data_IF_289270657555
#
_entry.id   IF_289270657555
#
_cell.length_a   1.000
_cell.length_b   1.000
_cell.length_c   1.000
_cell.angle_alpha   90.00
_cell.angle_beta   90.00
_cell.angle_gamma   90.00
#
_symmetry.space_group_name_H-M   'P 1'
#
loop_
_entity.id
_entity.type
_entity.pdbx_description
1 polymer ?
#
# COMPACT_ATOMS: atom_id res chain seq x y z
N UNK A 1 37.73 -17.95 -20.98
CA UNK A 1 36.79 -17.58 -20.97
C UNK A 1 35.44 -18.44 -20.73
N UNK A 2 34.88 -18.00 -19.84
CA UNK A 2 33.78 -18.51 -19.24
C UNK A 2 32.55 -18.24 -19.31
N UNK A 3 31.77 -18.54 -20.68
CA UNK A 3 30.38 -18.30 -20.92
C UNK A 3 29.64 -18.43 -20.34
N UNK A 4 28.96 -16.96 -18.94
CA UNK A 4 28.17 -16.66 -18.63
C UNK A 4 26.62 -17.27 -19.14
N UNK A 5 26.56 -18.77 -18.91
CA UNK A 5 25.05 -18.86 -19.63
C UNK A 5 24.15 -17.78 -18.82
N UNK A 6 23.74 -17.37 -19.71
CA UNK A 6 22.25 -16.32 -19.40
C UNK A 6 21.10 -17.26 -19.21
N UNK A 7 20.96 -16.99 -17.50
CA UNK A 7 19.81 -17.65 -17.56
C UNK A 7 18.83 -17.07 -18.54
N UNK A 8 17.85 -18.30 -18.86
CA UNK A 8 16.47 -17.67 -19.89
C UNK A 8 15.38 -17.60 -18.60
N UNK A 9 14.75 -16.12 -18.22
CA UNK A 9 13.82 -16.54 -17.11
C UNK A 9 12.70 -16.95 -17.02
N UNK A 10 12.65 -17.84 -15.78
CA UNK A 10 11.62 -18.67 -16.21
C UNK A 10 10.35 -17.55 -16.00
N UNK A 11 9.22 -18.30 -16.85
CA UNK A 11 8.21 -17.84 -17.34
C UNK A 11 7.05 -18.48 -17.02
N UNK A 12 5.47 -18.00 -16.74
CA UNK A 12 4.42 -18.34 -16.37
C UNK A 12 4.43 -19.34 -14.47
N UNK A 13 3.88 -19.89 -14.67
CA UNK A 13 3.54 -20.81 -13.23
C UNK A 13 5.25 -20.55 -12.33
N UNK A 14 6.09 -21.49 -13.14
CA UNK A 14 7.28 -21.90 -12.92
C UNK A 14 8.13 -20.29 -12.27
N UNK A 15 7.90 -19.27 -12.60
CA UNK A 15 8.73 -18.26 -11.90
C UNK A 15 8.16 -18.17 -10.64
N UNK A 16 6.64 -18.00 -10.27
CA UNK A 16 6.40 -18.09 -8.99
C UNK A 16 6.99 -19.28 -8.38
N UNK A 17 7.42 -20.99 -8.76
CA UNK A 17 7.75 -21.62 -8.21
C UNK A 17 9.25 -21.43 -7.40
N UNK A 18 10.09 -20.83 -9.01
CA UNK A 18 11.47 -20.38 -8.26
C UNK A 18 11.46 -19.58 -7.18
N UNK A 19 10.93 -18.23 -6.88
CA UNK A 19 10.65 -17.22 -5.83
C UNK A 19 10.40 -18.15 -4.48
N UNK A 20 8.85 -18.56 -4.72
CA UNK A 20 9.14 -19.47 -3.53
C UNK A 20 9.96 -20.61 -2.94
N UNK A 21 10.68 -21.48 -3.72
CA UNK A 21 11.56 -22.30 -3.71
C UNK A 21 12.93 -21.78 -2.96
N UNK A 22 13.15 -20.26 -3.36
CA UNK A 22 14.25 -19.71 -2.56
C UNK A 22 14.23 -19.65 -0.94
N UNK A 23 15.40 -20.10 -0.18
CA UNK A 23 15.95 -20.15 0.79
C UNK A 23 14.78 -18.56 2.01
N UNK A 24 14.57 -19.45 3.18
CA UNK A 24 13.55 -18.21 3.62
C UNK A 24 11.83 -17.24 3.15
N UNK A 25 11.91 -17.23 2.28
CA UNK A 25 11.36 -16.48 1.40
C UNK A 25 9.52 -16.84 1.86
N UNK A 26 9.32 -18.29 1.94
CA UNK A 26 8.05 -18.71 2.21
C UNK A 26 7.65 -18.01 4.06
N UNK A 27 8.88 -18.40 4.97
CA UNK A 27 8.20 -17.77 6.44
C UNK A 27 8.55 -16.09 6.02
N UNK A 28 9.52 -15.67 5.17
CA UNK A 28 9.52 -14.13 5.35
C UNK A 28 8.12 -13.58 4.86
N UNK A 29 7.30 -14.12 3.41
CA UNK A 29 6.53 -13.17 3.12
C UNK A 29 5.02 -13.51 4.14
N UNK A 30 5.00 -14.68 4.68
CA UNK A 30 4.15 -15.60 5.88
C UNK A 30 4.61 -14.25 7.16
N UNK A 31 5.36 -13.72 7.70
CA UNK A 31 5.31 -12.55 8.63
C UNK A 31 5.34 -11.32 8.80
N UNK A 32 5.82 -11.27 7.01
CA UNK A 32 5.33 -9.83 6.55
C UNK A 32 4.08 -9.47 6.57
N UNK A 33 2.86 -10.73 6.12
CA UNK A 33 1.98 -10.03 5.81
C UNK A 33 1.63 -10.09 7.06
N UNK A 34 1.48 -10.55 8.24
CA UNK A 34 1.45 -10.97 9.71
C UNK A 34 1.79 -9.43 10.38
N UNK A 35 3.00 -9.10 9.89
CA UNK A 35 3.41 -7.73 10.38
C UNK A 35 2.76 -6.57 9.88
N UNK A 36 1.60 -6.46 9.02
CA UNK A 36 1.34 -5.50 8.27
C UNK A 36 -0.38 -5.60 8.62
N UNK A 37 -0.36 -6.62 9.15
CA UNK A 37 -2.22 -7.12 9.10
C UNK A 37 -2.78 -6.00 9.92
N UNK A 38 -1.76 -5.11 11.00
CA UNK A 38 -2.20 -3.61 11.41
C UNK A 38 -2.69 -2.40 11.10
N UNK A 39 -2.03 -2.70 10.00
CA UNK A 39 -2.21 -1.36 8.76
C UNK A 39 -3.70 -1.57 7.91
N UNK A 40 -3.69 -2.88 7.62
CA UNK A 40 -5.58 -3.21 6.78
C UNK A 40 -6.10 -3.06 7.96
N UNK A 41 -6.65 -3.95 9.06
CA UNK A 41 -7.34 -3.62 10.06
C UNK A 41 -7.79 -2.42 11.34
N UNK A 42 -6.11 -1.59 11.43
CA UNK A 42 -6.30 -0.80 12.25
C UNK A 42 -7.18 0.75 11.90
N UNK A 43 -7.43 1.20 10.72
CA UNK A 43 -8.11 1.98 10.61
C UNK A 43 -9.85 1.90 10.99
N UNK A 44 -9.75 0.68 9.80
CA UNK A 44 -11.49 0.23 10.30
C UNK A 44 -11.60 -0.18 11.74
N UNK A 45 -11.05 -1.10 12.16
CA UNK A 45 -10.97 -1.36 13.73
C UNK A 45 -11.06 -0.29 14.63
N UNK A 46 -10.69 0.86 14.38
CA UNK A 46 -10.90 2.01 15.08
C UNK A 46 -12.12 3.00 15.07
N UNK A 47 -12.46 2.82 13.88
CA UNK A 47 -13.72 3.19 13.48
C UNK A 47 -14.93 2.72 13.91
N UNK A 48 -15.07 1.32 13.88
CA UNK A 48 -15.57 0.29 14.81
C UNK A 48 -15.90 0.94 16.14
N UNK A 49 -14.52 0.27 16.66
CA UNK A 49 -14.33 0.24 18.15
C UNK A 49 -15.27 1.89 18.96
N UNK A 50 -14.15 2.91 18.39
CA UNK A 50 -15.14 4.23 18.64
C UNK A 50 -16.08 4.75 18.48
N UNK A 51 -16.73 4.53 17.37
CA UNK A 51 -18.30 4.31 17.13
C UNK A 51 -18.89 3.25 18.20
N UNK A 52 -18.69 2.66 18.48
CA UNK A 52 -19.61 1.65 19.44
C UNK A 52 -19.58 2.20 20.97
N UNK A 53 -18.38 2.93 21.00
CA UNK A 53 -18.30 3.56 22.59
C UNK A 53 -18.70 4.81 22.97
N UNK A 54 -18.80 5.62 21.82
CA UNK A 54 -18.97 7.28 21.45
C UNK A 54 -20.70 7.08 20.93
N UNK A 55 -20.76 6.55 20.33
CA UNK A 55 -22.26 6.55 19.49
C UNK A 55 -21.88 7.46 18.31
N UNK A 56 -20.38 8.28 18.19
CA UNK A 56 -20.02 9.41 17.45
C UNK A 56 -19.17 8.43 15.94
N UNK A 57 -19.82 8.78 15.05
CA UNK A 57 -18.80 8.49 13.34
C UNK A 57 -17.86 9.57 13.47
N UNK A 58 -17.88 10.73 14.20
CA UNK A 58 -17.23 12.48 14.13
C UNK A 58 -15.78 11.64 15.23
N UNK A 59 -16.28 11.37 16.08
CA UNK A 59 -15.25 10.83 16.82
C UNK A 59 -14.32 9.55 16.69
N UNK A 60 -15.15 8.90 15.64
CA UNK A 60 -14.47 7.93 15.54
C UNK A 60 -13.38 8.15 14.45
N UNK A 61 -13.84 8.84 12.79
CA UNK A 61 -12.84 9.45 11.89
C UNK A 61 -11.71 10.33 12.29
N UNK A 62 -11.54 11.08 13.39
CA UNK A 62 -10.76 11.89 14.06
C UNK A 62 -9.92 11.44 14.51
N UNK A 63 -9.98 9.63 14.90
CA UNK A 63 -9.24 8.82 15.94
C UNK A 63 -8.29 8.18 14.57
N UNK A 64 -9.29 7.32 13.84
CA UNK A 64 -8.66 7.06 12.94
C UNK A 64 -7.76 7.74 11.49
N UNK A 65 -8.19 8.77 11.47
CA UNK A 65 -7.02 10.05 10.98
C UNK A 65 -6.17 10.52 11.68
N UNK A 66 -6.28 10.54 12.73
CA UNK A 66 -4.94 10.51 13.79
C UNK A 66 -4.00 9.67 13.43
N UNK A 67 -4.35 8.05 13.40
CA UNK A 67 -3.54 7.20 13.70
C UNK A 67 -3.29 6.93 11.91
N UNK A 68 -3.65 7.35 10.56
CA UNK A 68 -3.40 7.77 9.42
C UNK A 68 -2.34 8.86 9.52
N UNK A 69 -2.17 9.93 10.27
CA UNK A 69 -1.53 11.05 10.24
C UNK A 69 0.02 10.31 11.11
N UNK A 70 -0.20 9.52 12.09
CA UNK A 70 1.10 8.73 12.93
C UNK A 70 1.37 8.01 11.88
N UNK A 71 0.67 7.36 10.86
CA UNK A 71 1.63 5.97 10.17
C UNK A 71 2.19 7.07 9.11
N UNK A 72 1.64 8.50 8.33
CA UNK A 72 2.49 9.19 7.57
C UNK A 72 3.78 9.82 8.06
N UNK A 73 3.87 10.46 8.99
CA UNK A 73 4.73 11.36 9.44
C UNK A 73 5.79 10.47 9.94
N UNK A 74 5.53 9.98 10.63
CA UNK A 74 6.87 8.74 11.17
C UNK A 74 7.36 7.62 10.58
N UNK A 75 6.48 7.59 9.57
CA UNK A 75 6.94 6.61 8.71
C UNK A 75 8.46 6.33 7.81
N UNK A 76 8.83 7.74 7.11
CA UNK A 76 10.16 7.90 6.61
C UNK A 76 11.30 8.39 7.69
N UNK A 77 10.94 8.56 8.70
CA UNK A 77 11.93 8.63 10.15
C UNK A 77 12.39 7.36 10.63
N UNK A 78 11.33 6.72 10.71
CA UNK A 78 11.65 5.13 11.04
C UNK A 78 12.22 4.49 10.15
N UNK A 79 11.91 4.45 8.82
CA UNK A 79 12.83 4.11 7.90
C UNK A 79 14.71 4.68 7.58
N UNK A 80 14.34 5.96 8.13
CA UNK A 80 15.68 6.58 8.10
C UNK A 80 16.47 5.99 9.16
N UNK A 81 15.56 5.51 10.09
CA UNK A 81 16.72 4.94 11.44
C UNK A 81 16.95 3.60 10.83
N UNK A 82 15.93 3.13 10.76
CA UNK A 82 15.74 1.46 9.87
C UNK A 82 17.54 1.22 9.20
N UNK A 83 17.23 2.14 8.34
CA UNK A 83 18.76 2.18 6.87
C UNK A 83 19.97 2.70 7.64
N UNK A 84 19.97 3.42 9.06
CA UNK A 84 20.96 3.89 9.34
C UNK A 84 21.59 2.79 10.74
N UNK A 85 20.61 2.36 11.71
CA UNK A 85 21.14 1.39 12.46
C UNK A 85 20.71 -0.21 12.11
N UNK A 86 19.84 -0.14 11.13
CA UNK A 86 19.42 -1.75 11.06
C UNK A 86 17.45 -1.84 11.23
N UNK A 87 17.55 -2.68 11.16
CA UNK A 87 15.88 -3.02 11.45
C UNK A 87 15.50 -3.79 12.39
N UNK A 88 16.77 -4.51 13.20
CA UNK A 88 16.16 -5.29 14.34
C UNK A 88 16.11 -4.62 15.47
N UNK A 89 16.79 -3.05 15.65
CA UNK A 89 16.30 -2.57 16.50
C UNK A 89 14.80 -1.36 16.59
N UNK A 90 14.02 -1.75 15.20
CA UNK A 90 12.96 -1.10 15.47
C UNK A 90 11.91 -1.90 14.88
N UNK A 91 11.94 -2.84 14.26
CA UNK A 91 10.53 -4.03 13.67
C UNK A 91 9.95 -4.03 15.31
N UNK A 92 10.38 -4.97 16.02
CA UNK A 92 10.12 -5.64 17.41
C UNK A 92 9.23 -4.30 18.27
N UNK A 93 9.97 -3.72 18.85
CA UNK A 93 9.47 -1.86 19.84
C UNK A 93 8.59 -1.16 18.71
N UNK A 94 8.48 -0.72 17.95
CA UNK A 94 7.60 -0.48 16.85
C UNK A 94 6.09 -1.23 16.89
N UNK A 95 5.73 -2.66 16.99
CA UNK A 95 4.99 -3.46 17.06
C UNK A 95 4.42 -3.21 18.28
N UNK A 96 5.49 -3.53 19.58
CA UNK A 96 4.68 -3.47 20.66
C UNK A 96 4.26 -1.96 21.10
N UNK A 97 4.85 -0.71 20.62
CA UNK A 97 4.34 0.67 21.01
C UNK A 97 2.56 0.37 20.32
N UNK A 98 3.00 -0.34 18.78
CA UNK A 98 1.42 -0.15 18.26
C UNK A 98 0.24 -0.91 19.14
N UNK A 99 0.79 -2.11 19.67
CA UNK A 99 0.01 -2.73 20.42
C UNK A 99 -0.68 -2.02 21.60
N UNK A 100 0.66 -1.84 22.19
CA UNK A 100 0.53 -0.76 23.27
C UNK A 100 -0.74 0.38 23.09
N UNK A 101 -0.34 1.13 22.16
CA UNK A 101 -1.39 2.14 21.75
C UNK A 101 -3.26 1.21 21.35
N UNK A 102 -2.87 0.23 20.51
CA UNK A 102 -4.52 -0.09 20.52
C UNK A 102 -5.33 -0.88 21.65
N UNK A 103 -4.13 -1.46 22.62
CA UNK A 103 -5.19 -1.63 24.00
C UNK A 103 -5.13 -0.11 25.02
N UNK A 104 -4.45 0.96 24.84
CA UNK A 104 -4.91 2.24 25.49
C UNK A 104 -6.04 2.61 25.05
N UNK A 105 -6.35 2.49 23.23
CA UNK A 105 -7.43 2.90 22.65
C UNK A 105 -8.86 2.07 23.65
N UNK A 106 -8.72 0.59 23.60
CA UNK A 106 -9.50 -0.01 24.34
C UNK A 106 -9.92 0.21 25.39
N UNK A 107 -8.82 0.60 26.32
CA UNK A 107 -9.11 0.91 28.29
C UNK A 107 -9.22 2.16 27.82
N UNK A 108 -9.07 3.31 27.11
CA UNK A 108 -9.61 4.82 27.36
C UNK A 108 -11.08 4.75 27.31
N UNK A 109 -11.23 3.92 25.37
CA UNK A 109 -13.10 3.73 25.66
C UNK A 109 -13.63 2.93 26.74
N UNK A 110 -13.53 2.28 27.37
CA UNK A 110 -14.27 1.12 27.93
C UNK A 110 -14.60 1.88 29.49
N UNK A 111 -13.63 2.80 29.44
CA UNK A 111 -13.62 3.91 30.36
C UNK A 111 -14.17 5.41 30.18
N UNK A 112 -14.62 5.16 29.40
CA UNK A 112 -15.43 6.62 28.71
C UNK A 112 -14.61 7.40 28.38
N UNK A 113 -13.16 7.45 28.66
CA UNK A 113 -12.63 8.62 28.00
C UNK A 113 -13.20 9.62 27.06
N UNK A 114 -12.64 10.89 27.31
CA UNK A 114 -13.47 11.88 26.21
C UNK A 114 -12.14 11.87 24.59
N UNK A 115 -12.95 12.09 23.89
CA UNK A 115 -12.34 12.30 22.47
C UNK A 115 -10.66 12.37 22.27
N UNK A 116 -10.18 13.47 23.20
CA UNK A 116 -9.01 13.90 23.02
C UNK A 116 -7.76 12.54 23.24
N UNK A 117 -8.23 12.08 24.46
CA UNK A 117 -7.17 11.04 24.55
C UNK A 117 -7.08 9.42 23.58
N UNK A 118 -8.40 9.68 22.83
CA UNK A 118 -8.29 8.70 21.82
C UNK A 118 -7.38 8.55 20.69
N UNK A 119 -7.40 10.42 20.39
CA UNK A 119 -7.32 10.54 19.24
C UNK A 119 -5.10 10.27 19.57
N UNK A 120 -4.80 10.59 20.97
CA UNK A 120 -3.37 10.96 21.28
C UNK A 120 -2.69 9.28 21.44
N UNK A 121 -3.68 8.40 21.54
CA UNK A 121 -3.96 6.79 21.39
C UNK A 121 -3.50 6.49 19.94
N UNK A 122 -4.73 7.32 19.51
CA UNK A 122 -4.62 6.05 17.22
C UNK A 122 -3.46 6.77 16.86
N UNK A 123 -3.07 7.94 17.29
CA UNK A 123 -1.73 8.74 16.58
C UNK A 123 -0.43 7.55 16.65
N UNK A 124 -0.58 7.40 18.28
CA UNK A 124 0.45 6.67 18.92
C UNK A 124 0.58 5.03 18.23
N UNK A 125 -0.31 4.93 17.63
CA UNK A 125 -0.69 3.11 16.89
C UNK A 125 -0.25 3.48 15.59
N UNK A 126 -0.50 4.81 14.88
CA UNK A 126 0.10 5.09 13.82
C UNK A 126 1.70 4.97 13.87
N UNK A 127 1.99 6.35 14.51
CA UNK A 127 3.09 6.50 14.74
C UNK A 127 4.15 5.22 15.26
N UNK A 128 3.75 3.95 16.15
CA UNK A 128 4.59 2.51 16.00
C UNK A 128 4.42 2.14 15.19
N UNK A 129 3.92 2.32 13.73
CA UNK A 129 3.74 1.72 12.81
C UNK A 129 5.38 1.35 12.21
N UNK A 130 6.13 0.13 11.83
CA UNK A 130 6.88 0.14 11.30
C UNK A 130 6.69 -0.18 9.58
N UNK A 131 7.77 0.57 8.35
CA UNK A 131 7.34 0.12 7.16
C UNK A 131 8.17 -1.31 6.49
N UNK A 132 7.10 -2.34 7.59
CA UNK A 132 8.04 -3.78 7.00
C UNK A 132 7.51 -4.02 5.54
N UNK A 133 6.96 -3.47 5.15
CA UNK A 133 7.00 -3.60 3.32
C UNK A 133 8.05 -2.78 2.28
N UNK A 134 8.74 -1.57 2.96
CA UNK A 134 9.93 -1.10 2.30
C UNK A 134 11.16 -2.19 2.46
N UNK A 135 11.27 -3.08 3.99
CA UNK A 135 12.66 -3.55 4.45
C UNK A 135 11.70 -5.32 3.16
N UNK A 136 10.80 -5.65 3.64
CA UNK A 136 10.57 -6.61 2.75
C UNK A 136 11.52 -6.37 1.25
N UNK A 137 10.98 -5.04 0.20
CA UNK A 137 11.34 -4.76 -1.21
C UNK A 137 12.47 -4.46 -1.20
N UNK A 138 13.23 -3.85 0.12
CA UNK A 138 14.31 -3.61 0.30
C UNK A 138 15.50 -5.33 -0.07
N UNK A 139 14.88 -6.00 0.99
CA UNK A 139 15.47 -7.70 0.67
C UNK A 139 15.72 -8.59 -0.38
N UNK A 140 14.61 -7.85 -0.99
CA UNK A 140 13.93 -9.34 -2.30
C UNK A 140 15.43 -9.34 -3.08
N UNK A 141 16.28 -8.11 -3.65
CA UNK A 141 17.46 -8.59 -4.47
C UNK A 141 18.19 -9.58 -3.57
N UNK A 142 18.52 -10.00 -2.51
CA UNK A 142 19.38 -10.67 -1.52
C UNK A 142 18.83 -11.67 -1.42
N UNK A 143 17.54 -12.22 -1.84
CA UNK A 143 16.76 -13.74 -1.27
C UNK A 143 16.84 -14.17 -2.87
N UNK A 144 16.53 -13.59 -4.20
CA UNK A 144 16.43 -14.30 -5.23
C UNK A 144 17.17 -13.59 -6.62
N UNK A 145 17.36 -13.98 -7.62
CA UNK A 145 18.00 -13.70 -8.39
C UNK A 145 17.52 -12.70 -9.64
N UNK A 146 18.42 -11.65 -9.87
CA UNK A 146 17.55 -10.77 -10.89
C UNK A 146 16.88 -11.15 -12.05
N UNK A 147 16.57 -12.51 -12.53
CA UNK A 147 15.10 -12.79 -13.33
C UNK A 147 14.18 -13.45 -12.42
N UNK A 148 14.35 -13.61 -10.94
CA UNK A 148 13.26 -13.85 -10.68
C UNK A 148 12.17 -11.97 -9.73
N UNK A 149 13.43 -11.05 -9.72
CA UNK A 149 13.30 -9.88 -8.73
C UNK A 149 12.00 -9.79 -9.23
N UNK A 150 11.22 -9.51 -10.58
CA UNK A 150 9.93 -8.87 -11.30
C UNK A 150 8.90 -9.45 -10.69
N UNK A 151 8.99 -11.09 -10.65
CA UNK A 151 8.01 -11.78 -9.71
C UNK A 151 8.01 -11.57 -8.43
N UNK A 152 9.27 -11.36 -7.67
CA UNK A 152 9.29 -10.95 -6.06
C UNK A 152 8.12 -9.82 -6.17
N UNK A 153 8.51 -8.60 -6.54
CA UNK A 153 7.94 -7.48 -6.86
C UNK A 153 6.35 -7.69 -6.99
N UNK A 154 6.13 -8.35 -7.74
CA UNK A 154 4.38 -8.84 -8.12
C UNK A 154 3.93 -9.76 -7.01
N UNK A 155 4.85 -10.82 -6.21
CA UNK A 155 3.75 -10.82 -5.25
C UNK A 155 3.77 -10.18 -4.42
N UNK A 156 4.92 -9.20 -3.78
CA UNK A 156 4.80 -8.50 -2.73
C UNK A 156 3.43 -6.77 -3.00
N UNK A 157 3.51 -6.86 -3.96
CA UNK A 157 1.96 -6.18 -5.06
C UNK A 157 0.70 -6.51 -4.71
N UNK A 158 0.55 -8.02 -4.99
CA UNK A 158 -0.84 -8.74 -4.52
C UNK A 158 -0.93 -9.06 -3.23
N UNK A 159 0.64 -8.89 -1.86
CA UNK A 159 -0.06 -9.32 -0.58
C UNK A 159 -0.52 -7.54 -0.26
N UNK A 160 -0.38 -6.42 -1.06
CA UNK A 160 -1.01 -5.30 -0.27
C UNK A 160 -2.17 -5.42 -0.55
N UNK A 161 -2.41 -5.83 -1.85
CA UNK A 161 -4.13 -6.32 -2.06
C UNK A 161 -4.69 -7.08 -0.83
N UNK A 162 -4.38 -8.20 -0.56
CA UNK A 162 -4.57 -9.29 0.09
C UNK A 162 -4.67 -8.37 1.56
N UNK A 163 -3.62 -7.94 1.90
CA UNK A 163 -3.85 -6.88 3.35
C UNK A 163 -5.39 -6.27 3.51
N UNK A 164 -5.46 -5.15 2.30
CA UNK A 164 -6.45 -4.36 2.59
C UNK A 164 -8.06 -5.14 2.00
N UNK A 165 -8.03 -6.21 1.93
CA UNK A 165 -9.04 -7.01 1.47
C UNK A 165 -9.53 -7.74 3.13
N UNK A 166 -8.51 -8.32 3.55
CA UNK A 166 -8.97 -9.55 4.38
C UNK A 166 -8.73 -8.32 5.75
N UNK A 167 -8.24 -7.24 6.10
CA UNK A 167 -7.95 -6.47 7.16
C UNK A 167 -9.02 -5.75 7.57
N UNK A 168 -9.85 -5.32 6.56
CA UNK A 168 -10.98 -4.39 7.04
C UNK A 168 -12.30 -5.82 6.95
N UNK A 169 -11.91 -7.09 6.34
CA UNK A 169 -12.89 -8.06 6.51
C UNK A 169 -12.71 -8.80 8.32
N UNK A 170 -11.48 -9.01 8.41
CA UNK A 170 -11.43 -9.30 9.70
C UNK A 170 -11.63 -9.09 10.89
N UNK A 171 -12.01 -7.07 10.90
CA UNK A 171 -12.36 -6.34 11.70
C UNK A 171 -13.55 -6.28 11.83
N UNK A 172 -14.54 -6.45 10.61
CA UNK A 172 -16.13 -6.37 10.85
C UNK A 172 -16.45 -7.14 11.24
N UNK A 173 -15.58 -8.50 10.73
CA UNK A 173 -16.46 -9.69 10.93
C UNK A 173 -15.79 -9.88 12.65
N UNK A 174 -15.24 -9.36 13.47
CA UNK A 174 -14.90 -9.67 14.61
C UNK A 174 -15.85 -8.52 15.76
N UNK A 175 -16.09 -7.60 14.75
CA UNK A 175 -16.92 -6.10 15.47
C UNK A 175 -18.48 -6.94 15.72
N UNK A 176 -18.95 -7.34 14.58
CA UNK A 176 -20.30 -8.07 14.49
C UNK A 176 -20.50 -9.86 15.14
N UNK A 177 -19.55 -10.43 15.58
CA UNK A 177 -19.20 -11.63 16.36
C UNK A 177 -19.18 -11.59 17.31
N UNK A 178 -17.86 -11.22 18.00
CA UNK A 178 -17.53 -11.15 19.25
C UNK A 178 -17.19 -9.78 20.18
N UNK A 179 -16.70 -8.90 19.36
CA UNK A 179 -16.89 -7.43 19.70
C UNK A 179 -15.94 -6.26 18.85
N UNK A 180 -15.42 -4.65 19.20
CA UNK A 180 -15.07 -4.03 18.28
C UNK A 180 -13.66 -4.19 18.88
N UNK A 181 -13.48 -4.52 19.86
CA UNK A 181 -12.18 -4.57 20.55
C UNK A 181 -11.16 -5.06 20.37
N UNK A 182 -11.53 -6.91 19.90
CA UNK A 182 -11.15 -7.42 19.54
C UNK A 182 -10.25 -7.96 17.81
N UNK A 183 -10.91 -7.46 17.08
CA UNK A 183 -10.67 -6.59 15.86
C UNK A 183 -8.83 -6.06 16.37
N UNK A 184 -8.85 -4.88 17.22
CA UNK A 184 -7.81 -4.20 17.11
C UNK A 184 -6.48 -4.78 18.30
N UNK A 185 -7.29 -5.83 18.84
CA UNK A 185 -6.30 -6.21 20.03
C UNK A 185 -5.84 -7.55 18.86
N UNK A 186 -6.57 -8.39 18.19
CA UNK A 186 -5.84 -9.08 17.16
C UNK A 186 -5.13 -8.48 15.82
N UNK A 187 -5.19 -7.29 15.44
CA UNK A 187 -4.68 -6.17 14.51
C UNK A 187 -3.11 -6.12 15.56
N UNK A 188 -2.66 -6.08 16.46
CA UNK A 188 -1.74 -6.16 17.67
C UNK A 188 -0.69 -7.31 17.61
N UNK A 189 -1.68 -8.76 18.16
CA UNK A 189 -1.03 -9.49 18.04
C UNK A 189 -0.40 -9.96 16.98
N UNK A 190 -1.36 -10.26 15.90
CA UNK A 190 -0.53 -10.50 14.45
C UNK A 190 0.64 -9.51 13.89
N UNK A 191 0.89 -8.21 14.23
CA UNK A 191 1.90 -7.23 14.14
C UNK A 191 2.83 -8.14 14.90
N UNK A 192 2.90 -7.94 16.05
CA UNK A 192 4.24 -8.69 17.15
C UNK A 192 4.34 -10.05 16.78
N UNK A 193 3.28 -10.82 16.66
CA UNK A 193 4.24 -12.31 15.93
C UNK A 193 4.59 -12.00 14.69
N UNK A 194 4.19 -11.43 13.50
CA UNK A 194 4.70 -11.00 12.83
C UNK A 194 6.27 -10.70 11.94
N UNK A 195 6.31 -9.74 13.29
CA UNK A 195 7.36 -8.41 13.38
C UNK A 195 8.82 -9.09 14.68
N UNK A 196 8.21 -9.77 15.04
CA UNK A 196 8.75 -11.09 15.65
C UNK A 196 9.43 -11.93 15.23
N UNK A 197 8.88 -13.04 14.01
CA UNK A 197 9.10 -13.48 12.93
C UNK A 197 10.24 -13.44 11.88
N UNK A 198 9.52 -12.23 11.52
CA UNK A 198 10.60 -11.42 10.33
C UNK A 198 11.77 -11.06 11.20
N UNK A 199 11.77 -10.50 12.25
CA UNK A 199 13.30 -10.29 12.78
C UNK A 199 14.43 -11.53 12.87
N UNK A 200 13.65 -12.46 13.08
CA UNK A 200 14.18 -13.75 13.50
C UNK A 200 15.29 -14.32 11.83
N UNK A 201 14.32 -13.89 11.15
CA UNK A 201 14.75 -14.83 9.53
C UNK A 201 15.20 -13.58 9.11
N UNK A 202 15.38 -12.31 8.95
CA UNK A 202 16.21 -11.65 8.33
C UNK A 202 16.27 -10.46 9.09
N UNK A 203 17.47 -9.15 9.10
CA UNK A 203 18.00 -8.51 9.88
C UNK A 203 18.34 -7.85 8.45
N UNK A 204 18.21 -6.43 8.39
CA UNK A 204 18.50 -5.35 7.44
C UNK A 204 19.75 -4.98 8.24
N UNK A 205 21.32 -5.01 8.06
CA UNK A 205 22.44 -4.26 8.30
C UNK A 205 22.51 -3.09 7.83
N UNK A 206 22.90 -2.27 8.97
CA UNK A 206 23.37 -0.68 8.58
C UNK A 206 23.66 -0.52 6.78
N UNK A 207 22.52 -0.13 6.24
CA UNK A 207 23.64 0.28 4.86
C UNK A 207 24.51 1.41 4.46
N UNK A 208 25.91 1.03 3.27
CA UNK A 208 26.47 2.18 3.58
C UNK A 208 27.39 2.87 4.66
N UNK A 209 28.79 3.47 4.02
CA UNK A 209 29.28 3.80 4.59
C UNK A 209 29.00 5.02 6.01
N UNK A 210 29.40 4.61 7.38
CA UNK A 210 28.68 5.53 8.47
C UNK A 210 29.32 7.39 8.39
N UNK A 211 29.95 7.29 7.34
CA UNK A 211 31.01 8.53 7.66
C UNK A 211 31.00 9.26 6.05
N UNK A 212 29.85 8.24 5.31
CA UNK A 212 29.48 9.46 3.87
C UNK A 212 29.00 10.63 4.42
N UNK A 213 28.97 11.75 3.73
CA UNK A 213 28.11 12.63 3.44
C UNK A 213 26.74 12.47 3.22
N UNK A 214 25.94 12.14 4.02
CA UNK A 214 24.36 11.77 3.76
C UNK A 214 23.70 13.38 3.12
N UNK A 215 23.10 13.44 2.32
CA UNK A 215 22.33 14.59 1.57
C UNK A 215 21.37 14.79 2.98
N UNK A 216 20.49 15.78 3.01
CA UNK A 216 19.69 16.38 4.20
C UNK A 216 18.40 15.99 4.02
N UNK A 217 18.51 16.01 2.01
CA UNK A 217 17.01 15.52 1.84
C UNK A 217 17.01 13.93 1.47
N UNK A 218 18.07 13.09 2.32
CA UNK A 218 18.21 11.74 2.20
C UNK A 218 17.81 10.99 0.91
N UNK A 219 16.86 9.56 0.46
CA UNK A 219 16.44 9.07 -0.52
C UNK A 219 15.75 10.23 -1.56
N UNK A 220 15.03 11.45 -1.32
CA UNK A 220 14.33 12.36 -2.05
C UNK A 220 15.63 13.42 -2.72
N UNK A 221 17.25 12.73 -2.25
CA UNK A 221 17.84 14.14 -3.36
C UNK A 221 18.01 13.17 -4.46
N UNK A 222 17.54 12.03 -5.13
CA UNK A 222 17.50 11.55 -6.13
C UNK A 222 16.51 12.52 -6.74
N UNK A 223 16.54 12.95 -8.10
CA UNK A 223 15.50 13.76 -9.23
C UNK A 223 14.65 12.20 -9.23
N UNK A 224 15.26 11.30 -9.83
CA UNK A 224 13.97 10.22 -10.54
C UNK A 224 13.51 9.66 -9.20
N UNK A 225 13.40 9.41 -8.08
CA UNK A 225 12.73 9.26 -6.55
C UNK A 225 11.23 10.37 -6.74
N UNK A 226 11.74 11.47 -6.82
CA UNK A 226 11.17 13.12 -6.93
C UNK A 226 10.06 12.82 -7.73
N UNK A 227 10.25 12.45 -8.64
CA UNK A 227 9.58 12.36 -10.16
C UNK A 227 8.39 10.99 -10.07
N UNK A 228 9.53 10.00 -9.08
CA UNK A 228 8.08 8.58 -9.20
C UNK A 228 7.12 9.27 -7.81
N UNK A 229 7.48 9.64 -6.65
CA UNK A 229 6.94 9.79 -6.08
C UNK A 229 5.77 11.43 -6.15
N UNK A 230 5.90 12.01 -6.72
CA UNK A 230 4.98 12.92 -7.57
C UNK A 230 4.07 12.17 -8.73
N UNK A 231 4.75 11.54 -9.14
CA UNK A 231 3.70 10.78 -10.30
C UNK A 231 2.53 10.04 -9.49
N UNK A 232 3.57 9.15 -8.63
CA UNK A 232 2.58 8.21 -7.36
C UNK A 232 1.23 8.90 -6.46
N UNK A 233 1.36 10.28 -6.35
CA UNK A 233 0.10 10.93 -5.64
C UNK A 233 -0.37 11.37 -6.78
N UNK A 234 -0.22 11.40 -7.95
CA UNK A 234 -1.45 11.75 -8.72
C UNK A 234 -2.04 10.28 -8.98
N UNK A 235 -1.50 9.31 -9.59
CA UNK A 235 -1.61 7.78 -9.73
C UNK A 235 -2.80 7.24 -8.19
N UNK A 236 -2.80 7.93 -7.13
CA UNK A 236 -3.17 6.89 -6.36
C UNK A 236 -4.53 7.79 -6.06
N UNK A 237 -4.28 9.25 -6.19
CA UNK A 237 -5.45 9.92 -6.01
C UNK A 237 -6.68 9.21 -6.73
N UNK A 238 -6.68 8.32 -7.97
CA UNK A 238 -7.50 7.52 -8.57
C UNK A 238 -8.39 6.48 -7.50
N UNK A 239 -7.35 6.10 -7.13
CA UNK A 239 -8.34 5.28 -5.33
C UNK A 239 -9.02 6.26 -4.61
N UNK A 240 -8.51 6.83 -4.25
CA UNK A 240 -8.97 8.16 -3.41
C UNK A 240 -10.65 8.71 -4.03
N UNK A 241 -10.29 8.98 -5.20
CA UNK A 241 -11.61 9.03 -6.39
C UNK A 241 -12.85 8.13 -6.54
N UNK A 242 -11.76 6.60 -6.64
CA UNK A 242 -12.99 5.73 -6.64
C UNK A 242 -13.69 5.29 -5.40
N UNK A 243 -12.89 5.28 -4.35
CA UNK A 243 -13.42 5.28 -3.23
C UNK A 243 -14.60 6.12 -2.25
N UNK A 244 -14.96 7.27 -3.04
CA UNK A 244 -15.66 8.10 -3.31
C UNK A 244 -16.93 7.77 -4.20
N UNK A 245 -16.92 7.09 -5.51
CA UNK A 245 -17.22 7.19 -6.98
C UNK A 245 -18.08 6.39 -6.75
N UNK A 246 -17.24 4.97 -6.63
CA UNK A 246 -17.76 3.63 -6.21
C UNK A 246 -19.32 3.39 -5.49
N UNK A 247 -19.03 4.12 -3.88
CA UNK A 247 -20.72 4.36 -2.95
C UNK A 247 -21.71 5.14 -3.69
N UNK A 248 -20.74 6.43 -4.46
CA UNK A 248 -21.68 7.22 -4.84
C UNK A 248 -22.94 6.90 -6.29
N UNK A 249 -22.22 5.61 -7.12
CA UNK A 249 -22.97 5.13 -8.27
C UNK A 249 -23.88 3.94 -6.68
N UNK A 250 -23.51 3.63 -6.31
CA UNK A 250 -24.35 2.63 -5.86
C UNK A 250 -25.65 3.05 -5.35
N UNK A 251 -25.58 4.34 -4.54
CA UNK A 251 -26.26 5.26 -3.88
C UNK A 251 -27.27 5.59 -4.54
N UNK A 252 -27.25 5.78 -6.46
CA UNK A 252 -27.46 6.29 -7.55
C UNK A 252 -28.64 5.25 -8.03
N UNK A 253 -28.38 3.81 -7.77
CA UNK A 253 -29.02 2.89 -8.22
C UNK A 253 -29.64 2.19 -7.34
N UNK A 254 -29.62 2.70 -6.09
CA UNK A 254 -30.68 2.47 -4.85
C UNK A 254 -29.92 1.29 -4.14
N UNK A 255 -28.24 1.09 -3.96
CA UNK A 255 -27.45 0.04 -3.69
C UNK A 255 -26.42 0.53 -3.29
N UNK A 256 -26.71 1.39 -1.93
CA UNK A 256 -25.34 2.17 -1.31
C UNK A 256 -23.86 1.07 -0.91
N UNK A 257 -24.71 -0.18 -0.31
CA UNK A 257 -23.78 -1.11 0.06
C UNK A 257 -22.89 -1.45 -0.83
N UNK A 258 -23.13 -1.32 -2.25
CA UNK A 258 -22.18 -1.90 -3.03
C UNK A 258 -21.30 -1.44 -3.20
N UNK A 259 -20.94 -0.12 -2.92
CA UNK A 259 -19.57 0.49 -2.70
C UNK A 259 -18.30 -0.48 -2.39
N UNK A 260 -18.54 -1.18 -1.02
CA UNK A 260 -17.06 -2.07 -0.81
C UNK A 260 -17.41 -3.07 -1.83
N UNK A 261 -18.26 -3.72 -2.14
CA UNK A 261 -18.01 -5.02 -3.53
C UNK A 261 -17.62 -4.47 -4.55
N UNK A 262 -17.89 -3.25 -5.10
CA UNK A 262 -16.98 -2.94 -6.35
C UNK A 262 -15.51 -2.39 -6.14
N UNK A 263 -15.16 -1.91 -5.18
CA UNK A 263 -14.00 -1.94 -4.26
C UNK A 263 -13.14 -3.47 -4.55
N UNK A 264 -13.99 -3.91 -3.80
CA UNK A 264 -13.22 -5.87 -4.21
C UNK A 264 -13.04 -6.11 -5.47
N UNK A 265 -14.19 -6.17 -6.26
CA UNK A 265 -13.91 -6.52 -8.01
C UNK A 265 -12.35 -5.15 -8.65
N UNK A 266 -11.93 -4.59 -7.99
CA UNK A 266 -10.95 -3.57 -8.96
C UNK A 266 -9.92 -4.23 -8.00
N UNK A 267 -9.89 -4.68 -6.21
CA UNK A 267 -8.52 -5.46 -5.68
C UNK A 267 -8.33 -6.73 -6.56
N UNK A 268 -10.03 -7.49 -7.01
CA UNK A 268 -9.67 -8.38 -7.73
C UNK A 268 -9.33 -8.69 -9.34
N UNK A 269 -9.36 -7.74 -9.96
CA UNK A 269 -8.08 -7.07 -10.93
C UNK A 269 -6.99 -7.07 -10.97
N UNK A 270 -6.68 -5.93 -10.17
CA UNK A 270 -5.42 -5.78 -9.79
C UNK A 270 -4.66 -7.09 -9.09
N UNK A 271 -5.37 -8.06 -8.50
CA UNK A 271 -4.28 -9.40 -8.38
C UNK A 271 -4.31 -10.37 -9.47
N UNK A 272 -5.46 -10.37 -10.36
CA UNK A 272 -5.49 -10.91 -11.46
C UNK A 272 -3.91 -10.50 -12.19
N UNK A 273 -4.21 -9.30 -12.81
CA UNK A 273 -3.35 -8.82 -13.14
C UNK A 273 -1.56 -8.37 -12.83
N UNK A 274 -1.48 -8.40 -11.56
CA UNK A 274 0.08 -8.65 -11.15
C UNK A 274 0.48 -9.91 -11.16
N UNK A 275 -0.74 -10.87 -10.91
CA UNK A 275 -0.43 -12.21 -11.07
C UNK A 275 0.00 -12.82 -12.39
N UNK A 276 -0.28 -11.88 -13.25
CA UNK A 276 -0.41 -12.50 -14.97
C UNK A 276 1.06 -11.49 -15.15
N UNK A 277 1.34 -10.55 -14.54
CA UNK A 277 2.76 -9.63 -15.25
C UNK A 277 3.52 -10.39 -13.98
N UNK A 278 3.72 -10.86 -12.96
CA UNK A 278 4.69 -11.83 -12.16
C UNK A 278 4.94 -13.14 -13.14
N UNK A 279 3.77 -13.35 -13.77
CA UNK A 279 3.89 -14.72 -15.00
C UNK A 279 4.86 -14.66 -16.03
N UNK A 280 5.08 -13.06 -16.65
CA UNK A 280 5.52 -12.83 -17.57
C UNK A 280 5.98 -11.30 -17.39
N UNK A 281 7.15 -11.29 -17.11
CA UNK A 281 8.06 -9.68 -16.37
C UNK A 281 8.27 -9.25 -17.85
N UNK A 282 8.17 -8.10 -17.78
CA UNK A 282 9.21 -7.40 -19.12
C UNK A 282 8.22 -7.61 -20.60
N UNK A 283 7.05 -8.39 -20.61
CA UNK A 283 5.99 -7.85 -21.54
C UNK A 283 5.75 -6.71 -22.48
N UNK A 284 6.13 -5.47 -21.93
CA UNK A 284 6.15 -4.09 -22.07
C UNK A 284 7.32 -3.98 -22.57
N UNK A 285 8.41 -4.42 -22.13
CA UNK A 285 9.69 -3.99 -22.39
C UNK A 285 10.47 -3.59 -21.31
N UNK A 286 11.44 -2.73 -21.35
CA UNK A 286 12.17 -2.31 -20.06
C UNK A 286 11.14 -1.49 -19.06
N UNK A 287 11.98 -1.37 -17.94
CA UNK A 287 11.06 -0.88 -16.94
C UNK A 287 10.53 0.27 -17.00
N UNK A 288 11.13 1.19 -17.20
CA UNK A 288 10.97 2.65 -17.55
C UNK A 288 9.45 2.29 -18.97
N UNK A 289 9.54 1.74 -19.89
CA UNK A 289 8.75 1.49 -20.89
C UNK A 289 7.46 1.00 -20.70
N UNK A 290 7.79 0.12 -19.81
CA UNK A 290 6.58 -0.20 -19.44
C UNK A 290 5.58 0.09 -18.25
N UNK A 291 6.32 0.96 -17.04
CA UNK A 291 5.99 2.01 -16.31
C UNK A 291 4.93 2.83 -17.25
N UNK A 292 5.26 3.73 -18.51
CA UNK A 292 4.46 4.57 -19.22
C UNK A 292 3.15 3.58 -19.59
N UNK A 293 3.79 2.66 -20.21
CA UNK A 293 2.42 1.74 -20.92
C UNK A 293 1.56 1.61 -20.26
N UNK A 294 2.23 0.78 -19.22
CA UNK A 294 0.74 0.98 -17.82
C UNK A 294 0.02 1.87 -17.41
N UNK A 295 0.73 2.88 -17.20
CA UNK A 295 -0.18 3.92 -16.85
C UNK A 295 -1.27 4.56 -18.10
N UNK A 296 -1.05 4.61 -18.94
CA UNK A 296 -1.61 4.67 -20.56
C UNK A 296 -2.80 3.63 -20.34
N UNK A 297 -2.39 2.24 -19.71
CA UNK A 297 -3.26 1.19 -19.91
C UNK A 297 -4.75 1.77 -18.59
N UNK A 298 -4.12 1.68 -17.81
CA UNK A 298 -4.45 2.28 -16.54
C UNK A 298 -5.66 3.12 -17.10
N UNK A 299 -5.44 4.28 -17.33
CA UNK A 299 -5.85 5.19 -18.17
C UNK A 299 -7.20 4.76 -18.71
N UNK A 300 -7.17 4.28 -19.67
CA UNK A 300 -7.63 3.23 -20.58
C UNK A 300 -8.66 2.53 -19.94
N UNK A 301 -8.60 1.54 -19.23
CA UNK A 301 -8.94 0.81 -18.54
C UNK A 301 -10.19 1.27 -17.10
N UNK A 302 -9.81 2.74 -16.77
CA UNK A 302 -10.99 3.11 -16.15
C UNK A 302 -11.99 3.93 -17.36
N UNK A 303 -11.79 4.11 -18.25
CA UNK A 303 -12.88 4.81 -19.28
C UNK A 303 -14.00 4.37 -19.15
N UNK A 304 -14.00 3.02 -19.18
CA UNK A 304 -15.43 2.07 -18.87
C UNK A 304 -16.22 2.72 -17.78
N UNK A 305 -15.76 2.87 -16.81
CA UNK A 305 -16.29 3.65 -15.40
C UNK A 305 -17.64 4.56 -15.77
N UNK A 306 -17.04 5.72 -16.27
CA UNK A 306 -17.76 6.81 -16.82
C UNK A 306 -19.16 6.36 -17.45
N UNK A 307 -19.29 5.04 -18.39
CA UNK A 307 -20.38 5.01 -19.15
C UNK A 307 -21.33 4.09 -18.48
N UNK A 308 -20.38 3.47 -17.46
CA UNK A 308 -21.62 2.29 -16.27
C UNK A 308 -23.13 3.14 -16.33
N UNK A 309 -23.81 1.93 -16.39
CA UNK A 309 -25.25 2.42 -16.80
C UNK A 309 -26.01 1.25 -15.92
N UNK A 310 -25.53 0.31 -15.42
CA UNK A 310 -26.35 -0.47 -14.17
C UNK A 310 -25.37 -1.48 -13.60
N UNK A 311 -25.73 -2.10 -12.55
CA UNK A 311 -24.67 -2.61 -11.11
C UNK A 311 -23.90 -3.74 -11.78
N UNK A 312 -24.30 -4.88 -13.04
CA UNK A 312 -23.38 -6.07 -12.91
C UNK A 312 -22.43 -4.89 -13.94
N UNK A 313 -22.34 -3.86 -15.22
CA UNK A 313 -21.44 -3.04 -15.46
C UNK A 313 -20.32 -2.35 -14.90
N UNK A 314 -21.05 -1.86 -13.37
CA UNK A 314 -19.58 -1.37 -12.85
C UNK A 314 -19.23 -2.50 -11.87
N UNK A 315 -19.78 -3.62 -11.62
CA UNK A 315 -18.62 -5.18 -11.70
C UNK A 315 -17.63 -4.85 -12.69
N UNK A 316 -17.85 -4.82 -13.41
CA UNK A 316 -16.74 -5.65 -14.44
C UNK A 316 -15.79 -4.59 -14.94
N UNK A 317 -16.49 -3.23 -14.78
CA UNK A 317 -15.12 -2.26 -15.21
C UNK A 317 -14.64 -1.92 -13.87
N UNK A 318 -15.11 -2.08 -12.89
CA UNK A 318 -13.98 -1.94 -11.59
C UNK A 318 -13.52 -3.12 -11.54
N UNK A 319 -13.56 -4.29 -12.09
CA UNK A 319 -12.55 -5.40 -12.14
C UNK A 319 -11.58 -5.36 -12.81
N UNK A 320 -12.26 -4.52 -14.31
CA UNK A 320 -11.10 -4.16 -15.82
C UNK A 320 -10.09 -2.90 -15.35
N UNK A 321 -10.68 -2.07 -14.45
CA UNK A 321 -9.98 -1.01 -14.32
C UNK A 321 -8.81 -1.31 -13.26
N UNK A 322 -8.88 -2.29 -12.33
CA UNK A 322 -8.04 -2.76 -11.70
C UNK A 322 -6.97 -3.44 -12.26
N UNK A 323 -6.86 -4.27 -13.37
CA UNK A 323 -5.90 -4.83 -13.84
C UNK A 323 -4.22 -4.26 -13.69
N UNK A 324 -4.07 -3.14 -14.43
CA UNK A 324 -3.48 -2.71 -13.98
C UNK A 324 -2.08 -2.26 -13.07
N UNK A 325 -3.37 -1.81 -12.08
CA UNK A 325 -2.75 -1.46 -10.52
C UNK A 325 -1.74 -2.26 -10.15
N UNK A 326 -1.58 -3.69 -9.86
CA UNK A 326 -0.66 -4.20 -9.40
C UNK A 326 1.17 -4.41 -9.90
N UNK A 327 0.18 -4.73 -11.52
CA UNK A 327 1.35 -4.52 -12.53
C UNK A 327 2.35 -3.14 -12.61
N UNK A 328 2.05 -2.02 -12.46
CA UNK A 328 1.86 -1.18 -12.27
C UNK A 328 3.06 -0.67 -10.65
N UNK A 329 2.45 -0.90 -9.71
CA UNK A 329 3.26 -0.78 -8.28
C UNK A 329 4.21 -2.04 -8.65
N UNK A 330 4.57 -3.28 -9.15
CA UNK A 330 5.66 -3.84 -9.48
C UNK A 330 6.83 -3.53 -10.24
N UNK A 331 6.56 -2.78 -11.62
CA UNK A 331 7.04 -1.66 -12.34
C UNK A 331 7.92 -0.41 -11.47
N UNK A 332 7.01 -0.10 -10.91
CA UNK A 332 7.80 1.27 -10.01
C UNK A 332 8.63 0.85 -8.81
N UNK A 333 8.48 -0.49 -8.35
CA UNK A 333 9.47 -0.86 -7.33
C UNK A 333 10.67 -1.27 -7.96
N UNK A 334 10.71 -2.01 -9.20
CA UNK A 334 12.01 -1.82 -10.03
C UNK A 334 12.22 -0.72 -10.71
N UNK A 335 11.63 0.12 -10.47
CA UNK A 335 12.60 1.56 -11.64
C UNK A 335 12.82 1.85 -10.29
N UNK A 336 12.18 2.07 -8.91
CA UNK A 336 12.95 2.65 -7.62
C UNK A 336 14.16 1.61 -6.89
N UNK A 337 13.95 0.63 -7.24
CA UNK A 337 15.31 -0.26 -6.75
C UNK A 337 16.62 0.39 -7.76
N UNK A 338 16.40 0.55 -8.95
CA UNK A 338 17.19 0.83 -9.77
C UNK A 338 17.86 2.20 -9.90
N UNK A 339 17.12 3.13 -8.88
CA UNK A 339 17.92 4.81 -8.60
C UNK A 339 18.04 4.56 -7.24
N UNK A 340 18.26 3.83 -6.24
CA UNK A 340 18.43 4.21 -5.24
C UNK A 340 20.14 4.47 -4.57
N UNK A 341 19.96 5.58 -4.33
CA UNK A 341 20.90 5.62 -3.27
C UNK A 341 21.52 5.09 -2.18
N UNK A 342 22.12 4.50 -2.17
CA UNK A 342 23.19 4.14 -1.54
C UNK A 342 22.36 3.86 0.30
N UNK A 343 22.18 3.42 0.92
CA UNK A 343 21.85 3.24 2.66
C UNK A 343 20.63 3.99 2.84
N UNK A 344 19.50 4.17 1.81
CA UNK A 344 18.67 4.93 1.62
C UNK A 344 17.36 3.99 0.87
N UNK A 345 17.27 2.66 1.15
CA UNK A 345 16.45 2.13 0.14
C UNK A 345 15.30 1.56 1.08
N UNK A 346 14.93 1.70 1.89
CA UNK A 346 13.64 1.60 3.18
C UNK A 346 13.09 3.11 3.07
N UNK A 347 13.91 4.12 2.97
CA UNK A 347 13.54 5.28 2.86
C UNK A 347 12.70 5.64 2.03
N UNK A 348 13.53 5.20 0.78
CA UNK A 348 12.63 5.47 -0.89
C UNK A 348 11.52 4.81 -1.00
N UNK A 349 11.42 3.47 -0.69
CA UNK A 349 9.79 2.68 -0.38
C UNK A 349 8.89 3.50 0.54
N UNK A 350 9.70 4.18 1.33
CA UNK A 350 8.50 4.90 2.47
C UNK A 350 7.30 6.53 2.39
N UNK A 351 8.88 6.70 1.49
CA UNK A 351 8.46 8.17 0.77
C UNK A 351 7.27 7.38 -0.32
N UNK A 352 7.16 6.77 -1.25
CA UNK A 352 6.59 6.41 -2.11
C UNK A 352 5.05 5.81 -1.72
N UNK A 353 5.53 5.08 -0.30
CA UNK A 353 3.97 4.72 0.40
C UNK A 353 2.94 6.04 1.11
N UNK A 354 4.14 7.18 1.49
CA UNK A 354 3.32 7.77 1.79
C UNK A 354 2.51 8.96 0.59
N UNK A 355 3.10 9.10 -0.58
CA UNK A 355 3.03 9.63 -1.69
C UNK A 355 1.90 8.58 -2.10
N UNK A 356 1.44 7.85 -1.95
CA UNK A 356 0.23 7.01 -2.11
C UNK A 356 -1.07 6.97 -1.22
N UNK A 357 -0.51 7.35 -0.25
CA UNK A 357 -1.47 7.38 0.71
C UNK A 357 -2.50 8.90 0.90
N UNK A 358 -1.00 10.11 0.79
CA UNK A 358 -1.39 11.69 0.34
C UNK A 358 -2.26 11.64 -0.40
N UNK A 359 -1.60 11.10 -1.79
CA UNK A 359 -2.79 11.10 -3.34
C UNK A 359 -3.97 10.28 -3.17
N UNK A 360 -4.37 9.58 -2.17
CA UNK A 360 -5.21 8.77 -1.99
C UNK A 360 -6.61 10.00 -1.00
N UNK A 361 -5.74 10.58 -0.19
CA UNK A 361 -6.59 11.57 0.74
C UNK A 361 -6.93 12.77 -0.25
N UNK A 362 -6.07 13.34 -1.00
CA UNK A 362 -6.55 14.33 -2.39
C UNK A 362 -7.58 13.91 -2.90
N UNK A 363 -7.61 12.63 -3.79
CA UNK A 363 -8.18 12.17 -4.40
C UNK A 363 -9.74 12.29 -4.16
N UNK A 364 -9.83 11.44 -2.56
CA UNK A 364 -11.20 11.60 -1.57
C UNK A 364 -11.36 13.14 -1.36
N UNK A 365 -11.31 14.13 -0.92
CA UNK A 365 -11.19 14.78 -0.49
C UNK A 365 -11.79 16.07 -1.57
N UNK A 366 -11.14 15.67 -2.87
CA UNK A 366 -11.31 16.85 -4.19
C UNK A 366 -12.67 16.10 -4.85
N UNK A 367 -12.79 14.68 -4.56
CA UNK A 367 -13.91 14.24 -5.36
C UNK A 367 -15.21 14.12 -4.65
N UNK A 368 -15.45 14.16 -3.16
CA UNK A 368 -16.42 14.21 -2.80
C UNK A 368 -17.53 15.33 -2.66
N UNK A 369 -16.88 16.73 -2.74
CA UNK A 369 -17.58 17.29 -3.00
C UNK A 369 -18.51 18.03 -4.76
N UNK A 370 -17.69 17.13 -5.38
CA UNK A 370 -17.38 17.14 -6.92
C UNK A 370 -18.72 16.37 -7.26
N UNK A 371 -18.75 14.92 -6.71
CA UNK A 371 -19.89 14.01 -6.81
C UNK A 371 -21.37 14.62 -6.30
N UNK A 372 -21.15 15.51 -4.78
CA UNK A 372 -22.06 16.42 -4.36
C UNK A 372 -22.75 17.29 -5.36
N UNK A 373 -22.18 17.59 -5.87
CA UNK A 373 -22.44 18.97 -6.90
C UNK A 373 -22.81 18.32 -8.13
N UNK A 374 -21.94 17.50 -9.14
CA UNK A 374 -22.14 17.19 -10.34
C UNK A 374 -22.48 15.71 -10.88
N UNK A 375 -22.47 15.07 -9.19
CA UNK A 375 -23.45 13.54 -9.30
C UNK A 375 -22.04 12.15 -9.84
N UNK A 376 -21.74 11.28 -9.33
CA UNK A 376 -20.95 10.16 -9.98
C UNK A 376 -20.51 10.21 -10.85
N UNK A 377 -20.85 10.54 -12.22
CA UNK A 377 -20.14 10.65 -13.06
C UNK A 377 -18.43 11.54 -12.79
N UNK A 378 -19.09 12.82 -12.55
CA UNK A 378 -17.60 13.34 -12.12
C UNK A 378 -16.55 13.25 -11.18
N UNK A 379 -17.11 12.38 -10.24
CA UNK A 379 -15.46 11.34 -9.95
C UNK A 379 -15.14 10.60 -10.90
N UNK A 380 -15.90 9.65 -11.33
CA UNK A 380 -15.23 8.80 -12.88
C UNK A 380 -14.42 9.49 -13.54
N UNK A 381 -15.11 10.44 -13.94
CA UNK A 381 -13.94 11.29 -14.60
C UNK A 381 -12.93 11.93 -14.28
N UNK A 382 -12.27 12.10 -12.85
CA UNK A 382 -11.14 12.62 -11.96
C UNK A 382 -10.52 10.78 -11.83
N UNK A 383 -10.80 9.76 -11.94
CA UNK A 383 -10.81 8.60 -11.63
C UNK A 383 -10.19 8.27 -13.35
N UNK A 384 -10.31 8.77 -14.16
CA UNK A 384 -9.71 8.69 -15.17
C UNK A 384 -8.42 9.62 -15.75
N UNK A 385 -8.87 11.01 -15.38
CA UNK A 385 -8.22 11.84 -15.57
C UNK A 385 -6.39 12.01 -14.78
N UNK A 386 -6.66 11.11 -13.67
CA UNK A 386 -5.70 11.41 -12.73
C UNK A 386 -4.48 10.15 -13.09
N UNK A 387 -4.60 8.99 -13.47
CA UNK A 387 -3.93 8.43 -13.91
C UNK A 387 -2.99 8.46 -15.46
N UNK A 388 -4.28 9.16 -16.50
CA UNK A 388 -3.58 9.73 -17.63
C UNK A 388 -2.59 10.89 -16.99
N UNK A 389 -2.98 12.15 -16.00
CA UNK A 389 -2.08 13.22 -15.66
C UNK A 389 -0.63 12.37 -14.88
N UNK A 390 -0.82 11.74 -14.06
CA UNK A 390 0.73 10.62 -13.46
C UNK A 390 1.42 10.19 -15.02
N UNK A 391 1.02 9.59 -15.86
CA UNK A 391 1.46 9.19 -17.41
C UNK A 391 2.09 10.58 -18.13
N UNK A 392 1.53 11.52 -17.94
CA UNK A 392 1.90 12.89 -18.59
C UNK A 392 3.53 13.24 -18.02
N UNK A 393 3.16 13.30 -16.81
CA UNK A 393 4.03 13.82 -15.64
C UNK A 393 5.40 12.93 -16.17
N UNK A 394 5.48 11.57 -15.95
CA UNK A 394 6.24 10.30 -16.52
C UNK A 394 7.09 10.88 -17.85
N UNK A 395 5.67 10.92 -18.82
CA UNK A 395 6.28 11.19 -20.01
C UNK A 395 7.08 12.82 -20.27
N UNK A 396 6.92 13.92 -19.56
CA UNK A 396 7.21 15.10 -19.87
C UNK A 396 8.82 15.07 -19.03
N UNK A 397 9.65 14.20 -18.12
CA UNK A 397 10.56 14.10 -17.43
C UNK A 397 11.26 12.46 -17.89
N UNK A 398 10.77 11.93 -19.08
CA UNK A 398 11.35 10.46 -19.21
C UNK A 398 12.42 10.20 -19.22
N UNK A 399 13.47 11.44 -18.96
CA UNK A 399 14.94 11.47 -19.45
C UNK A 399 15.36 11.42 -17.76
N UNK A 400 14.99 11.64 -16.71
CA UNK A 400 14.96 11.21 -15.33
C UNK A 400 14.91 9.76 -15.25
N UNK A 401 14.03 8.66 -15.96
CA UNK A 401 14.03 7.56 -15.85
C UNK A 401 14.94 6.55 -16.35
N UNK A 402 15.79 6.90 -17.16
CA UNK A 402 16.62 6.39 -18.10
C UNK A 402 17.74 5.84 -17.26
#
# INVERSE_FOLDING_TARGET
MATETVAVPSQGLSAYRSVFAAPHVRPLLTFTLLARMPIGMGGVGLILFVHAQTGSFGAAGVVAGAYAIGLGITGPTVARLIDRRGSSLVIVPGALIVMAAFLAVVALGEAGAGTVPLVVAGFLAGAGSTPIGGIMRQRWPDLVGPAELPTAYAIDAVMIEVIFVTGPLLAGVLAATVGAAEGLILAGILGIVGSVGFARISTVQPGGDPDAERHWLGALASPQLRLLVTSDVALAGTFGALDVTLPAFGAHHGAAALGGPFAAALAFGSGVGGIAYGARPGIFGPPRRSLIVMGALMTLTCLPLVTATSIPEMFVFSAISGIFLAPQITVRNQVIQNSLVAGTATEAFTWVALATTIGASIGSATVGPLVEAAGWRAGAFVAVALPAVATLVLLARRDLID
#
